data_IF_009847606280
#
_entry.id   IF_009847606280
#
_cell.length_a   1.000
_cell.length_b   1.000
_cell.length_c   1.000
_cell.angle_alpha   90.00
_cell.angle_beta   90.00
_cell.angle_gamma   90.00
#
_symmetry.space_group_name_H-M   'P 1'
#
loop_
_entity.id
_entity.type
_entity.pdbx_description
1 polymer ?
#
# COMPACT_ATOMS: atom_id res chain seq x y z
N UNK A 1 48.61 28.54 12.02
CA UNK A 1 47.34 28.99 12.20
C UNK A 1 45.91 28.68 11.17
N UNK A 2 46.19 28.45 9.65
CA UNK A 2 45.18 28.44 8.54
C UNK A 2 45.43 26.42 8.22
N UNK A 3 46.12 25.60 8.91
CA UNK A 3 45.76 24.18 8.85
C UNK A 3 44.72 23.90 10.23
N UNK A 4 45.21 24.13 11.11
CA UNK A 4 44.14 23.77 12.50
C UNK A 4 42.85 24.49 12.07
N UNK A 5 42.18 25.73 11.07
CA UNK A 5 41.20 26.09 10.57
C UNK A 5 40.80 24.96 9.64
N UNK A 6 41.66 24.89 8.38
CA UNK A 6 41.23 23.86 7.43
C UNK A 6 40.33 22.50 8.17
N UNK A 7 41.43 21.82 9.26
CA UNK A 7 40.70 20.76 10.09
C UNK A 7 39.73 20.98 10.43
N UNK A 8 39.51 21.86 11.01
CA UNK A 8 37.97 22.35 12.08
C UNK A 8 36.98 22.48 10.81
N UNK A 9 37.32 23.10 9.42
CA UNK A 9 36.36 23.49 8.55
C UNK A 9 35.89 21.80 8.14
N UNK A 10 36.58 20.96 7.82
CA UNK A 10 36.53 19.84 7.38
C UNK A 10 36.03 18.87 8.13
N UNK A 11 36.19 18.95 9.42
CA UNK A 11 35.34 17.85 10.14
C UNK A 11 33.87 18.26 10.80
N UNK A 12 33.69 19.70 10.50
CA UNK A 12 32.38 20.44 10.80
C UNK A 12 31.54 20.08 9.46
N UNK A 13 32.24 19.92 8.59
CA UNK A 13 31.69 19.82 7.05
C UNK A 13 31.36 18.30 6.86
N UNK A 14 32.06 17.11 7.46
CA UNK A 14 31.78 15.67 7.21
C UNK A 14 30.63 15.54 8.39
N UNK A 15 30.46 16.10 9.49
CA UNK A 15 29.57 15.82 10.44
C UNK A 15 28.25 16.19 9.88
N UNK A 16 27.86 17.51 9.28
CA UNK A 16 26.83 18.32 8.54
C UNK A 16 26.15 16.85 7.59
N UNK A 17 27.04 16.69 7.18
CA UNK A 17 27.06 15.05 5.94
C UNK A 17 26.40 13.70 6.54
N UNK A 18 26.84 13.92 7.80
CA UNK A 18 26.24 12.50 8.09
C UNK A 18 25.52 12.78 9.27
N UNK A 19 24.92 13.77 9.68
CA UNK A 19 24.00 14.58 9.99
C UNK A 19 22.86 14.53 9.37
N UNK A 20 23.04 14.89 7.68
CA UNK A 20 21.76 15.23 6.97
C UNK A 20 21.26 14.06 6.15
N UNK A 21 21.72 12.47 6.36
CA UNK A 21 21.56 11.37 5.73
C UNK A 21 21.40 9.80 6.65
N UNK A 22 19.89 10.38 6.85
CA UNK A 22 19.22 9.04 6.86
C UNK A 22 17.79 9.30 6.16
N UNK A 23 17.78 9.36 5.30
CA UNK A 23 16.69 9.33 4.10
C UNK A 23 16.56 8.34 3.50
N UNK A 24 15.99 7.23 3.75
CA UNK A 24 15.58 6.12 3.33
C UNK A 24 14.21 6.66 2.84
N UNK A 25 13.94 7.02 1.44
CA UNK A 25 12.04 7.37 0.98
C UNK A 25 11.66 6.04 1.52
N UNK A 26 11.20 6.44 2.17
CA UNK A 26 10.00 5.39 2.71
C UNK A 26 8.70 4.85 1.62
N UNK A 27 9.29 4.33 0.95
CA UNK A 27 7.85 4.27 -0.06
C UNK A 27 6.53 4.58 0.43
N UNK A 28 6.20 5.25 -0.09
CA UNK A 28 4.56 5.90 0.54
C UNK A 28 3.80 5.33 -0.19
N UNK A 29 4.27 4.57 -1.27
CA UNK A 29 3.13 3.98 -1.86
C UNK A 29 2.75 2.89 -0.48
N UNK A 30 1.65 2.94 -0.36
CA UNK A 30 1.14 1.22 0.33
C UNK A 30 1.02 0.33 -1.16
N UNK A 31 1.75 -0.54 -0.39
CA UNK A 31 1.96 -1.86 -1.73
C UNK A 31 0.58 -1.86 -2.26
N UNK A 32 0.68 -1.14 -3.51
CA UNK A 32 -0.52 -1.89 -4.61
C UNK A 32 -0.46 -2.93 -5.28
N UNK A 33 0.64 -3.28 -4.78
CA UNK A 33 1.11 -4.54 -5.45
C UNK A 33 1.72 -5.37 -4.39
N UNK A 34 0.79 -6.87 -4.33
CA UNK A 34 0.95 -7.57 -3.78
C UNK A 34 2.35 -8.07 -3.43
N UNK A 35 3.79 -8.17 -2.95
CA UNK A 35 5.01 -8.52 -2.74
C UNK A 35 4.87 -9.73 -3.46
N UNK A 36 5.63 -10.03 -4.22
CA UNK A 36 5.71 -12.02 -4.76
C UNK A 36 5.74 -13.05 -3.82
N UNK A 37 6.45 -12.22 -2.90
CA UNK A 37 6.78 -13.73 -1.77
C UNK A 37 5.52 -13.72 -0.81
N UNK A 38 4.73 -12.79 -0.71
CA UNK A 38 3.59 -13.09 0.35
C UNK A 38 2.28 -13.50 -0.28
N UNK A 39 2.13 -14.83 -0.18
CA UNK A 39 1.35 -15.45 -0.92
C UNK A 39 -0.15 -14.97 -0.19
N UNK A 40 -1.35 -14.77 -0.74
CA UNK A 40 -2.32 -15.02 -0.57
C UNK A 40 -2.78 -14.88 1.35
N UNK A 41 -2.94 -14.04 1.75
CA UNK A 41 -3.55 -14.44 3.17
C UNK A 41 -4.37 -15.19 3.50
N UNK A 42 -5.39 -15.18 2.09
CA UNK A 42 -6.03 -16.68 1.95
C UNK A 42 -5.22 -17.79 1.21
N UNK A 43 -5.17 -19.26 2.29
CA UNK A 43 -4.75 -20.47 1.51
C UNK A 43 -4.84 -20.39 0.15
N UNK A 44 -4.19 -20.92 -1.00
CA UNK A 44 -4.53 -21.11 -2.17
C UNK A 44 -4.60 -22.62 -2.66
N UNK A 45 -4.57 -23.21 -1.71
CA UNK A 45 -4.78 -24.58 -1.34
C UNK A 45 -6.26 -25.69 -0.64
N UNK A 46 -6.84 -24.66 -0.26
CA UNK A 46 -8.33 -25.26 0.13
C UNK A 46 -9.06 -24.51 -1.28
N UNK A 47 -9.87 -25.67 -1.74
CA UNK A 47 -11.10 -25.54 -2.80
C UNK A 47 -11.98 -24.37 -2.17
N UNK A 48 -12.49 -23.16 -2.45
CA UNK A 48 -13.80 -22.54 -2.00
C UNK A 48 -15.31 -23.02 -1.74
N UNK A 49 -14.83 -24.68 -1.41
CA UNK A 49 -16.20 -25.37 -1.29
C UNK A 49 -16.75 -25.26 -2.86
N UNK A 50 -17.85 -26.00 -2.89
CA UNK A 50 -18.74 -25.95 -3.69
C UNK A 50 -19.69 -24.55 -4.16
N UNK A 51 -19.46 -23.68 -5.04
CA UNK A 51 -20.25 -22.82 -5.13
C UNK A 51 -21.76 -22.43 -5.43
N UNK A 52 -22.55 -22.09 -4.42
CA UNK A 52 -23.86 -21.51 -4.38
C UNK A 52 -24.66 -20.07 -4.87
N UNK A 53 -26.13 -20.33 -5.33
CA UNK A 53 -26.53 -19.24 -5.56
C UNK A 53 -27.02 -18.62 -5.10
N UNK A 54 -26.39 -17.42 -4.53
CA UNK A 54 -27.07 -16.71 -3.10
C UNK A 54 -28.68 -16.01 -3.82
N UNK A 55 -28.42 -15.80 -5.54
CA UNK A 55 -29.84 -15.57 -5.80
C UNK A 55 -30.75 -16.20 -6.59
N UNK A 56 -31.66 -16.74 -5.88
CA UNK A 56 -32.30 -18.31 -6.27
C UNK A 56 -33.14 -17.75 -7.52
N UNK A 57 -33.73 -16.10 -7.26
CA UNK A 57 -34.68 -15.76 -8.27
C UNK A 57 -33.88 -14.74 -8.93
N UNK A 58 -33.04 -14.71 -10.14
CA UNK A 58 -32.57 -13.77 -11.06
C UNK A 58 -33.42 -12.55 -11.15
N UNK A 59 -34.62 -13.18 -11.41
CA UNK A 59 -35.40 -11.46 -11.69
C UNK A 59 -35.86 -10.59 -10.71
N UNK A 60 -36.38 -11.45 -9.80
CA UNK A 60 -36.25 -10.47 -8.46
C UNK A 60 -35.26 -9.59 -7.25
N UNK A 61 -33.60 -10.27 -7.93
CA UNK A 61 -32.26 -9.72 -7.70
C UNK A 61 -32.06 -8.37 -8.42
N UNK A 62 -32.25 -8.80 -9.51
CA UNK A 62 -32.49 -7.61 -10.66
C UNK A 62 -32.90 -6.57 -10.59
N UNK A 63 -34.39 -6.30 -10.29
CA UNK A 63 -35.27 -5.43 -9.96
C UNK A 63 -35.00 -4.66 -8.23
N UNK A 64 -34.21 -5.46 -7.76
CA UNK A 64 -33.75 -4.96 -6.32
C UNK A 64 -32.94 -4.17 -6.66
N UNK A 65 -31.29 -4.68 -7.60
CA UNK A 65 -30.60 -3.41 -7.75
C UNK A 65 -30.93 -2.75 -8.26
N UNK A 66 -32.21 -2.52 -9.32
CA UNK A 66 -32.61 -1.34 -10.15
C UNK A 66 -33.13 -0.20 -9.03
N UNK A 67 -33.98 -0.96 -8.19
CA UNK A 67 -34.42 0.10 -7.24
C UNK A 67 -33.55 0.68 -5.78
N UNK A 68 -32.35 -0.08 -5.46
CA UNK A 68 -31.43 0.53 -4.84
C UNK A 68 -30.38 1.68 -5.54
N UNK A 69 -30.15 1.67 -7.65
CA UNK A 69 -29.53 2.40 -8.11
C UNK A 69 -30.61 3.60 -8.13
N UNK A 70 -31.86 4.01 -8.28
CA UNK A 70 -32.30 4.71 -8.19
C UNK A 70 -32.95 5.68 -7.46
N UNK A 71 -32.19 5.37 -5.60
CA UNK A 71 -32.57 6.04 -4.51
C UNK A 71 -31.34 6.72 -4.11
N UNK A 72 -30.24 6.50 -5.39
CA UNK A 72 -28.84 7.12 -5.35
C UNK A 72 -28.67 8.66 -6.12
N UNK A 73 -29.78 8.87 -6.75
CA UNK A 73 -29.85 9.83 -7.77
C UNK A 73 -31.10 10.78 -6.80
N UNK A 74 -31.84 10.88 -5.68
CA UNK A 74 -32.50 11.80 -5.25
C UNK A 74 -32.44 12.92 -3.92
#
# INVERSE_FOLDING_TARGET
MRGRQCISIALVFALAVLASGCGTPREKTAPCKRPANLLSYASTGDECGPTMSVNTDRAAALAAIEDLASVEEE
#
